data_IF_289932811855
#
_entry.id   IF_289932811855
#
_cell.length_a   1.000
_cell.length_b   1.000
_cell.length_c   1.000
_cell.angle_alpha   90.00
_cell.angle_beta   90.00
_cell.angle_gamma   90.00
#
_symmetry.space_group_name_H-M   'P 1'
#
loop_
_entity.id
_entity.type
_entity.pdbx_description
1 polymer ?
#
# COMPACT_ATOMS: atom_id res chain seq x y z
N UNK A 1 19.80 34.98 -35.82
CA UNK A 1 18.80 33.62 -36.34
C UNK A 1 18.86 32.55 -35.81
N UNK A 2 20.37 32.11 -35.63
CA UNK A 2 20.77 30.90 -35.12
C UNK A 2 20.81 31.07 -33.04
N UNK A 3 21.27 31.75 -32.52
CA UNK A 3 20.74 31.85 -31.51
C UNK A 3 19.29 31.91 -30.51
N UNK A 4 18.19 32.04 -31.39
CA UNK A 4 16.92 31.66 -31.29
C UNK A 4 16.34 29.83 -31.20
N UNK A 5 17.12 29.86 -32.38
CA UNK A 5 17.06 28.33 -32.46
C UNK A 5 17.60 27.39 -30.88
N UNK A 6 18.46 27.97 -30.55
CA UNK A 6 19.06 26.77 -29.60
C UNK A 6 18.53 27.56 -28.37
N UNK A 7 18.08 28.58 -27.65
CA UNK A 7 16.99 28.92 -26.72
C UNK A 7 15.90 28.22 -26.81
N UNK A 8 14.98 27.90 -28.04
CA UNK A 8 14.00 27.38 -28.25
C UNK A 8 13.97 26.15 -28.29
N UNK A 9 15.15 25.19 -28.16
CA UNK A 9 15.50 23.93 -28.22
C UNK A 9 15.77 23.60 -26.78
N UNK A 10 16.07 24.61 -26.07
CA UNK A 10 16.43 24.26 -24.61
C UNK A 10 15.13 24.53 -23.50
N UNK A 11 14.30 25.29 -24.06
CA UNK A 11 12.90 25.56 -23.79
C UNK A 11 11.48 24.33 -23.98
N UNK A 12 11.88 23.91 -25.31
CA UNK A 12 11.20 22.45 -25.96
C UNK A 12 11.53 21.55 -24.85
N UNK A 13 12.78 21.19 -25.04
CA UNK A 13 13.50 20.10 -23.95
C UNK A 13 13.30 19.74 -22.62
N UNK A 14 13.24 21.34 -21.93
CA UNK A 14 12.41 21.90 -20.65
C UNK A 14 11.23 21.27 -20.41
N UNK A 15 10.54 21.78 -21.49
CA UNK A 15 8.78 21.52 -20.83
C UNK A 15 8.56 20.11 -21.65
N UNK A 16 9.60 18.89 -22.29
CA UNK A 16 9.23 17.75 -22.65
C UNK A 16 9.90 17.29 -21.52
N UNK A 17 10.86 17.51 -20.46
CA UNK A 17 11.68 17.10 -19.81
C UNK A 17 10.39 17.24 -18.55
N UNK A 18 9.63 18.36 -18.38
CA UNK A 18 8.70 18.72 -17.76
C UNK A 18 7.58 17.37 -17.45
N UNK A 19 6.86 17.42 -18.90
CA UNK A 19 5.85 16.78 -19.32
C UNK A 19 5.98 15.15 -18.94
N UNK A 20 7.32 14.33 -19.35
CA UNK A 20 7.78 13.56 -18.57
C UNK A 20 7.74 13.30 -17.35
N UNK A 21 8.03 14.25 -16.68
CA UNK A 21 7.85 14.36 -14.56
C UNK A 21 6.08 14.10 -14.76
N UNK A 22 5.59 14.75 -15.37
CA UNK A 22 3.80 14.77 -14.92
C UNK A 22 3.74 14.06 -15.21
N UNK A 23 4.03 12.68 -16.04
CA UNK A 23 3.20 11.86 -16.48
C UNK A 23 3.86 10.37 -15.29
N UNK A 24 5.23 10.47 -14.85
CA UNK A 24 5.67 10.22 -14.01
C UNK A 24 4.81 10.13 -12.95
N UNK A 25 4.27 11.33 -12.40
CA UNK A 25 3.63 11.88 -11.07
C UNK A 25 2.38 11.16 -11.49
N UNK A 26 1.95 11.43 -12.57
CA UNK A 26 0.43 10.49 -12.68
C UNK A 26 0.08 9.36 -12.88
N UNK A 27 1.13 8.82 -13.58
CA UNK A 27 1.21 6.82 -13.35
C UNK A 27 1.34 6.36 -11.64
N UNK A 28 2.12 7.43 -10.76
CA UNK A 28 1.85 6.95 -9.74
C UNK A 28 0.20 6.97 -8.96
N UNK A 29 -0.63 8.38 -9.08
CA UNK A 29 -1.87 8.81 -8.80
C UNK A 29 -2.71 7.66 -9.39
N UNK A 30 -2.75 7.28 -10.77
CA UNK A 30 -3.59 6.32 -11.48
C UNK A 30 -3.79 4.89 -11.13
N UNK A 31 -3.11 4.30 -10.30
CA UNK A 31 -3.20 2.82 -9.74
C UNK A 31 -3.74 3.21 -8.22
N UNK A 32 -3.79 4.29 -7.82
CA UNK A 32 -4.50 4.14 -6.25
C UNK A 32 -5.84 4.67 -6.22
N UNK A 33 -6.65 5.00 -7.36
CA UNK A 33 -7.90 5.43 -6.77
C UNK A 33 -9.16 4.17 -6.89
N UNK A 34 -8.44 3.18 -7.51
CA UNK A 34 -9.33 1.89 -7.55
C UNK A 34 -9.12 1.24 -6.39
N UNK A 35 -8.13 1.07 -6.12
CA UNK A 35 -7.99 0.07 -4.53
C UNK A 35 -8.40 0.39 -3.59
N UNK A 36 -9.13 1.80 -2.88
CA UNK A 36 -9.41 2.32 -1.66
C UNK A 36 -10.69 2.20 -2.26
N UNK A 37 -11.27 1.71 -2.88
CA UNK A 37 -12.69 0.94 -3.12
C UNK A 37 -12.78 -0.38 -2.70
N UNK A 38 -11.94 -1.59 -3.03
CA UNK A 38 -12.20 -2.87 -2.55
C UNK A 38 -11.30 -2.75 -0.96
N UNK A 39 -11.30 -1.52 -0.14
CA UNK A 39 -11.15 -1.73 1.09
C UNK A 39 -12.74 -2.00 2.28
N UNK A 40 -12.19 -3.23 2.62
CA UNK A 40 -13.99 -3.59 2.96
C UNK A 40 -13.89 -3.02 4.78
N UNK A 41 -13.09 -2.51 5.10
CA UNK A 41 -13.62 -1.70 6.67
C UNK A 41 -13.12 -0.49 6.75
N UNK A 42 -13.54 0.63 7.43
CA UNK A 42 -12.88 1.64 8.08
C UNK A 42 -11.20 1.78 8.32
N UNK A 43 -10.83 1.16 8.85
CA UNK A 43 -9.37 0.35 9.71
C UNK A 43 -8.29 0.21 8.19
N UNK A 44 -9.00 -0.23 7.54
CA UNK A 44 -8.28 -0.82 6.06
C UNK A 44 -8.22 0.85 5.42
N UNK A 45 -8.95 1.06 5.04
CA UNK A 45 -9.23 2.74 4.40
C UNK A 45 -8.45 3.39 4.98
N UNK A 46 -8.59 3.86 6.24
CA UNK A 46 -7.16 4.65 7.49
C UNK A 46 -6.12 4.34 7.10
N UNK A 47 -5.79 3.02 7.18
CA UNK A 47 -4.12 2.51 6.69
C UNK A 47 -3.65 2.55 5.43
N UNK A 48 -4.61 2.53 4.51
CA UNK A 48 -4.15 2.39 3.39
C UNK A 48 -3.97 4.03 2.63
N UNK A 49 -4.70 4.86 3.03
CA UNK A 49 -4.63 6.05 3.01
C UNK A 49 -3.35 6.82 3.35
N UNK A 50 -2.99 6.31 4.48
CA UNK A 50 -1.70 6.90 5.34
C UNK A 50 -0.62 6.05 5.11
N UNK A 51 -0.65 5.02 4.18
CA UNK A 51 0.54 4.04 3.98
C UNK A 51 0.81 4.69 2.16
N UNK A 52 -0.24 5.26 1.22
CA UNK A 52 -0.32 6.24 0.21
C UNK A 52 0.52 7.54 0.37
N UNK A 53 -0.58 8.16 1.36
CA UNK A 53 0.45 9.14 1.61
C UNK A 53 2.20 9.21 2.17
N UNK A 54 2.48 8.45 2.67
CA UNK A 54 3.89 8.09 2.93
C UNK A 54 4.36 7.68 1.81
N UNK A 55 4.19 7.31 0.70
CA UNK A 55 4.60 7.36 -0.62
C UNK A 55 4.64 5.80 -1.41
N UNK A 56 4.15 4.72 -0.45
CA UNK A 56 4.08 3.67 -0.92
C UNK A 56 2.40 2.90 -1.73
N UNK A 57 3.33 2.27 -2.70
CA UNK A 57 2.38 1.32 -3.58
C UNK A 57 1.61 0.60 -2.66
N UNK A 58 0.56 0.37 -2.53
CA UNK A 58 -0.43 -0.24 -1.46
C UNK A 58 -1.63 -0.90 -2.92
N UNK A 59 -1.75 -2.16 -2.81
CA UNK A 59 -2.44 -3.32 -3.18
C UNK A 59 -3.68 -3.49 -2.21
N UNK A 60 -4.40 -4.05 -2.63
CA UNK A 60 -5.79 -4.17 -1.25
C UNK A 60 -6.52 -5.22 -2.35
N UNK A 61 -7.10 -6.17 -1.20
CA UNK A 61 -7.38 -7.73 -1.09
C UNK A 61 -7.03 -8.40 -2.23
N UNK A 62 -5.70 -8.82 -1.93
CA UNK A 62 -4.41 -9.29 -2.69
C UNK A 62 -4.97 -10.94 -2.21
N UNK A 63 -5.29 -11.69 -3.97
CA UNK A 63 -5.62 -12.68 -3.74
C UNK A 63 -4.28 -13.75 -3.22
N UNK A 64 -3.85 -14.87 -2.77
CA UNK A 64 -2.99 -15.69 -2.36
C UNK A 64 -3.54 -17.09 -2.04
N UNK A 65 -3.60 -17.90 -2.70
CA UNK A 65 -4.07 -18.91 -3.17
C UNK A 65 -5.72 -18.91 -2.43
N UNK A 66 -5.87 -19.84 -1.60
CA UNK A 66 -7.29 -19.61 -0.79
C UNK A 66 -7.85 -18.51 0.24
N UNK A 67 -6.63 -17.91 0.29
CA UNK A 67 -6.95 -16.81 1.31
C UNK A 67 -6.77 -15.11 0.15
N UNK A 68 -7.05 -14.00 1.03
CA UNK A 68 -6.71 -13.06 0.62
C UNK A 68 -6.14 -11.69 1.65
N UNK A 69 -4.81 -10.56 1.06
CA UNK A 69 -4.19 -9.84 1.68
C UNK A 69 -5.18 -8.57 1.67
N UNK A 70 -5.53 -8.54 3.13
CA UNK A 70 -6.24 -7.01 3.39
C UNK A 70 -5.37 -5.62 2.40
N UNK A 71 -4.12 -5.38 3.10
CA UNK A 71 -3.35 -4.69 2.25
C UNK A 71 -1.89 -5.30 1.88
N UNK A 72 -1.75 -5.07 0.83
CA UNK A 72 -0.38 -5.29 0.19
C UNK A 72 0.64 -4.43 -0.09
N UNK A 73 1.89 -4.44 0.24
CA UNK A 73 3.00 -3.63 -0.13
C UNK A 73 3.79 -4.43 -0.79
N UNK A 74 3.64 -4.81 -2.47
CA UNK A 74 4.26 -5.90 -3.17
C UNK A 74 5.84 -5.94 -3.65
N UNK A 75 5.67 -4.37 -3.30
CA UNK A 75 7.44 -4.14 -3.49
C UNK A 75 8.59 -4.99 -2.11
N UNK A 76 8.07 -4.86 -1.14
CA UNK A 76 8.88 -5.52 -0.03
C UNK A 76 7.93 -7.02 0.52
N UNK A 77 7.30 -7.53 -0.49
CA UNK A 77 6.75 -8.75 -0.11
C UNK A 77 6.09 -8.51 1.33
N UNK A 78 5.58 -7.59 1.79
CA UNK A 78 5.15 -7.42 3.33
C UNK A 78 3.09 -7.68 2.82
N UNK A 79 2.45 -8.34 3.65
CA UNK A 79 1.43 -8.73 4.04
C UNK A 79 0.67 -8.10 5.04
N UNK A 80 -0.36 -6.83 5.32
CA UNK A 80 -0.91 -6.23 6.16
C UNK A 80 -2.00 -6.36 6.46
N UNK A 81 -2.28 -6.91 7.44
CA UNK A 81 -3.34 -7.27 7.80
C UNK A 81 -4.58 -6.45 9.36
N UNK A 82 -5.99 -6.17 8.37
CA UNK A 82 -6.38 -5.09 9.60
C UNK A 82 -7.49 -5.90 10.71
N UNK A 83 -6.83 -5.76 11.99
CA UNK A 83 -7.65 -6.68 12.34
C UNK A 83 -9.25 -6.08 13.37
N UNK A 84 -10.12 -5.92 13.10
CA UNK A 84 -11.20 -5.77 13.88
C UNK A 84 -11.79 -5.96 14.96
N UNK A 85 -11.21 -7.67 15.45
CA UNK A 85 -11.80 -8.29 15.97
C UNK A 85 -11.44 -9.11 17.35
N UNK A 86 -10.61 -7.56 18.12
CA UNK A 86 -9.54 -7.80 19.04
C UNK A 86 -10.16 -9.08 20.10
N UNK A 87 -11.56 -9.42 20.78
CA UNK A 87 -11.97 -9.23 21.69
C UNK A 87 -13.08 -10.94 22.01
N UNK A 88 -13.52 -11.08 20.45
CA UNK A 88 -14.33 -11.93 20.24
C UNK A 88 -14.47 -12.91 19.07
N UNK A 89 -12.85 -13.68 19.07
CA UNK A 89 -12.78 -14.29 17.93
C UNK A 89 -12.59 -15.97 18.12
N UNK A 90 -13.59 -17.09 17.95
CA UNK A 90 -13.89 -18.36 18.07
C UNK A 90 -12.48 -18.95 18.22
N UNK A 91 -12.83 -20.35 18.79
CA UNK A 91 -11.19 -20.90 18.30
C UNK A 91 -11.17 -21.62 16.69
N UNK A 92 -12.32 -21.24 16.45
CA UNK A 92 -12.32 -21.53 14.62
C UNK A 92 -11.68 -20.58 13.60
N UNK A 93 -11.70 -19.27 14.15
CA UNK A 93 -11.23 -18.00 13.72
C UNK A 93 -10.25 -18.07 13.94
N UNK A 94 -9.53 -18.29 14.86
CA UNK A 94 -8.27 -17.91 15.69
C UNK A 94 -7.05 -19.54 14.26
N UNK A 95 -8.20 -20.68 14.61
CA UNK A 95 -7.18 -21.86 13.86
C UNK A 95 -7.13 -21.35 11.92
N UNK A 96 -8.17 -20.49 11.77
CA UNK A 96 -8.20 -20.37 10.28
C UNK A 96 -6.96 -19.46 10.09
N UNK A 97 -7.13 -18.03 11.17
CA UNK A 97 -5.94 -17.18 11.02
C UNK A 97 -4.61 -17.64 11.24
N UNK A 98 -3.81 -18.65 11.87
CA UNK A 98 -2.98 -19.24 12.00
C UNK A 98 -2.72 -20.36 10.53
N UNK A 99 -3.48 -20.77 9.98
CA UNK A 99 -3.80 -21.73 8.91
C UNK A 99 -3.38 -20.41 7.61
N UNK A 100 -4.21 -19.36 7.95
CA UNK A 100 -3.31 -18.03 6.45
C UNK A 100 -2.19 -17.56 6.88
N UNK A 101 -1.98 -17.33 8.29
CA UNK A 101 -0.78 -16.53 8.48
C UNK A 101 0.75 -17.92 8.01
N UNK A 102 0.07 -18.71 7.98
CA UNK A 102 1.20 -19.94 7.91
C UNK A 102 1.33 -20.26 6.28
N UNK A 103 0.42 -19.89 5.57
CA UNK A 103 0.25 -19.97 4.45
C UNK A 103 1.01 -18.96 3.58
N UNK A 104 0.33 -17.47 4.01
CA UNK A 104 1.20 -16.61 3.77
C UNK A 104 2.38 -16.39 4.00
N UNK A 105 2.82 -16.85 4.60
CA UNK A 105 4.89 -16.95 5.22
C UNK A 105 5.45 -18.13 4.62
N UNK A 106 4.75 -19.25 4.00
CA UNK A 106 4.95 -19.96 2.77
C UNK A 106 5.40 -19.49 1.85
N UNK A 107 4.29 -18.44 1.05
CA UNK A 107 4.43 -17.97 0.30
C UNK A 107 5.33 -16.72 -0.11
N UNK A 108 6.35 -16.80 1.16
CA UNK A 108 7.42 -15.39 1.09
C UNK A 108 6.79 -14.42 1.29
N UNK A 109 5.78 -14.24 2.27
CA UNK A 109 4.97 -12.73 2.61
C UNK A 109 5.64 -12.60 4.46
N UNK A 110 5.87 -11.51 4.56
CA UNK A 110 6.28 -11.16 5.74
C UNK A 110 4.74 -10.66 6.41
N UNK A 111 4.18 -10.96 7.29
CA UNK A 111 3.09 -10.72 7.79
C UNK A 111 2.60 -9.92 9.01
N UNK A 112 2.38 -8.67 8.81
CA UNK A 112 2.50 -7.81 10.29
C UNK A 112 0.89 -7.39 9.83
N UNK A 113 0.24 -7.78 11.62
CA UNK A 113 -1.13 -7.73 11.65
C UNK A 113 -1.35 -6.74 12.56
N UNK A 114 -2.09 -5.46 12.48
CA UNK A 114 -2.25 -4.43 13.61
C UNK A 114 -3.95 -4.64 13.57
N UNK A 115 -4.16 -4.20 15.12
CA UNK A 115 -5.80 -3.86 15.38
C UNK A 115 -6.66 -2.50 15.00
N UNK A 116 -7.48 -2.86 14.94
CA UNK A 116 -8.32 -1.59 14.90
C UNK A 116 -7.67 -0.56 15.69
N UNK A 117 -8.11 -1.12 17.05
CA UNK A 117 -7.61 -0.08 18.62
C UNK A 117 -6.13 0.23 17.49
N UNK A 118 -5.50 -0.54 17.47
CA UNK A 118 -3.46 0.01 16.97
C UNK A 118 -3.77 1.04 16.07
N UNK A 119 -4.68 0.77 15.09
CA UNK A 119 -5.17 2.03 13.54
C UNK A 119 -5.37 3.32 13.39
N UNK A 120 -6.56 3.14 14.60
CA UNK A 120 -7.07 4.28 15.08
C UNK A 120 -6.45 5.34 16.36
N UNK A 121 -5.52 4.65 17.18
CA UNK A 121 -4.94 5.22 18.49
C UNK A 121 -3.81 5.71 17.98
N UNK A 122 -2.75 5.47 17.26
CA UNK A 122 -1.52 5.60 16.91
C UNK A 122 -0.77 4.81 15.64
N UNK A 123 -1.59 5.63 14.85
CA UNK A 123 -1.04 5.85 13.17
C UNK A 123 0.42 5.81 12.87
N UNK A 124 0.83 6.74 13.73
CA UNK A 124 2.43 6.79 13.52
C UNK A 124 3.23 5.58 14.26
N UNK A 125 2.68 5.10 15.19
CA UNK A 125 3.24 3.98 15.92
C UNK A 125 3.45 2.60 14.49
N UNK A 126 2.40 2.86 13.75
CA UNK A 126 2.09 1.81 12.85
C UNK A 126 2.68 1.76 11.80
N UNK A 127 3.03 3.01 11.17
CA UNK A 127 3.84 3.18 10.03
C UNK A 127 5.05 3.47 10.29
N UNK A 128 5.76 3.78 11.61
CA UNK A 128 7.24 3.16 11.99
C UNK A 128 7.40 1.65 11.86
N UNK A 129 6.31 0.62 12.41
CA UNK A 129 6.62 -0.33 12.56
C UNK A 129 6.51 -1.55 11.21
N UNK A 130 5.56 -0.77 10.13
CA UNK A 130 5.88 -0.58 9.10
C UNK A 130 7.43 -0.51 7.91
N UNK A 131 7.51 0.87 8.51
CA UNK A 131 8.80 1.19 7.76
C UNK A 131 9.93 0.42 8.38
N UNK A 132 10.57 -0.13 9.51
CA UNK A 132 11.01 -1.19 10.19
C UNK A 132 11.51 -2.07 9.55
N UNK A 133 10.05 -2.58 8.30
CA UNK A 133 10.00 -3.87 7.85
C UNK A 133 10.36 -4.26 6.18
N UNK A 134 10.59 -2.95 5.63
CA UNK A 134 10.65 -2.50 4.43
C UNK A 134 12.01 -2.06 4.17
#
# INVERSE_FOLDING_TARGET
MLGFLVISSFIIMSIIFMMIDLKRVRTKTTCSSEQIYNCESYIERRLYNALVFNGYTVHTQVPCGGYRIDLALPAYRIAIECDGKTYHSTPQQKAHDRQKNAYLRRHGWKVLRFSGRNINRDLNKVLYIIGQNV
#
